data_IF_180970965229
#
_entry.id   IF_180970965229
#
_cell.length_a   1.000
_cell.length_b   1.000
_cell.length_c   1.000
_cell.angle_alpha   90.00
_cell.angle_beta   90.00
_cell.angle_gamma   90.00
#
_symmetry.space_group_name_H-M   'P 1'
#
loop_
_entity.id
_entity.type
_entity.pdbx_description
1 polymer ?
#
# COMPACT_ATOMS: atom_id res chain seq x y z
N UNK A 1 -18.94 -11.11 11.19
CA UNK A 1 -18.52 -10.64 9.90
C UNK A 1 -17.33 -11.82 9.76
N UNK A 2 -17.65 -12.90 9.08
CA UNK A 2 -16.60 -14.11 8.87
C UNK A 2 -15.12 -13.06 8.72
N UNK A 3 -13.60 -13.54 9.40
CA UNK A 3 -12.72 -12.66 8.81
C UNK A 3 -12.32 -13.43 7.61
N UNK A 4 -12.52 -12.33 6.11
CA UNK A 4 -11.65 -12.98 4.94
C UNK A 4 -10.26 -14.04 5.70
N UNK A 5 -10.04 -14.53 5.09
CA UNK A 5 -8.72 -14.99 4.69
C UNK A 5 -7.99 -13.91 4.43
N UNK A 6 -6.77 -13.75 5.33
CA UNK A 6 -5.52 -12.77 4.42
C UNK A 6 -4.93 -13.28 3.38
N UNK A 7 -4.48 -12.26 2.52
CA UNK A 7 -3.10 -13.13 1.29
C UNK A 7 -1.94 -12.72 2.04
N UNK A 8 -1.18 -13.67 1.76
CA UNK A 8 -0.03 -13.59 2.23
C UNK A 8 1.37 -13.63 1.22
N UNK A 9 2.28 -12.95 0.94
CA UNK A 9 3.20 -12.49 0.21
C UNK A 9 4.38 -13.69 0.89
N UNK A 10 4.71 -15.00 0.38
CA UNK A 10 5.45 -16.26 0.74
C UNK A 10 7.16 -15.60 0.90
N UNK A 11 7.51 -14.57 0.66
CA UNK A 11 8.89 -14.31 -0.08
C UNK A 11 9.23 -13.03 1.43
N UNK A 12 8.10 -12.56 1.82
CA UNK A 12 8.19 -11.34 2.91
C UNK A 12 7.43 -11.46 4.38
N UNK A 13 6.78 -12.64 4.10
CA UNK A 13 5.49 -12.81 5.05
C UNK A 13 4.56 -11.75 5.50
N UNK A 14 4.64 -11.10 4.89
CA UNK A 14 3.63 -10.16 4.65
C UNK A 14 2.04 -10.52 4.69
N UNK A 15 1.18 -9.99 5.76
CA UNK A 15 -0.15 -10.44 5.34
C UNK A 15 -1.24 -9.24 5.41
N UNK A 16 -2.50 -9.42 3.86
CA UNK A 16 -3.07 -8.39 4.18
C UNK A 16 -4.42 -8.88 3.99
N UNK A 17 -5.40 -8.33 3.99
CA UNK A 17 -6.88 -8.59 4.11
C UNK A 17 -7.61 -7.35 3.33
N UNK A 18 -9.01 -7.60 2.46
CA UNK A 18 -9.78 -6.76 1.85
C UNK A 18 -9.36 -6.68 0.30
N UNK A 19 -10.93 -6.39 -0.29
CA UNK A 19 -10.59 -6.80 -1.88
C UNK A 19 -9.55 -5.93 -2.75
N UNK A 20 -8.89 -4.12 -1.91
CA UNK A 20 -8.52 -3.38 -2.72
C UNK A 20 -7.58 -2.95 -2.36
N UNK A 21 -6.67 -3.63 -1.12
CA UNK A 21 -5.42 -3.70 -0.34
C UNK A 21 -4.50 -4.21 -1.14
N UNK A 22 -3.42 -3.77 -1.12
CA UNK A 22 -2.15 -3.74 -2.56
C UNK A 22 -0.63 -4.39 -1.89
N UNK A 23 0.09 -5.12 -1.87
CA UNK A 23 1.19 -5.32 -1.56
C UNK A 23 2.33 -5.07 -2.82
N UNK A 24 3.71 -4.40 -2.59
CA UNK A 24 4.22 -3.99 -3.07
C UNK A 24 5.58 -4.96 -3.16
N UNK A 25 5.79 -5.65 -4.60
CA UNK A 25 6.13 -6.50 -4.24
C UNK A 25 8.08 -6.48 -4.33
N UNK A 26 8.10 -4.87 -4.59
CA UNK A 26 9.67 -4.28 -4.63
C UNK A 26 10.48 -3.97 -3.15
N UNK A 27 9.44 -3.76 -2.53
CA UNK A 27 9.71 -2.79 -1.33
C UNK A 27 9.10 -3.45 -0.02
N UNK A 28 8.10 -4.23 -0.12
CA UNK A 28 7.25 -5.12 0.63
C UNK A 28 6.01 -4.18 1.61
N UNK A 29 5.88 -3.38 1.45
CA UNK A 29 4.82 -2.68 1.72
C UNK A 29 3.72 -2.72 1.40
N UNK A 30 2.46 -2.45 1.89
CA UNK A 30 1.15 -2.69 1.86
C UNK A 30 0.07 -1.78 1.82
N UNK A 31 -0.67 -1.25 1.09
CA UNK A 31 -1.77 -0.50 1.39
C UNK A 31 -2.99 -0.87 1.06
N UNK A 32 -3.64 -0.23 1.76
CA UNK A 32 -4.57 -0.13 2.11
C UNK A 32 -6.24 -0.29 0.50
N UNK A 33 -5.31 0.21 -0.13
CA UNK A 33 -6.00 0.83 -1.93
C UNK A 33 -4.90 0.77 -3.08
N UNK A 34 -5.44 0.44 -3.96
CA UNK A 34 -4.58 0.24 -5.95
C UNK A 34 -4.31 1.51 -5.34
N UNK A 35 -4.80 2.19 -5.41
CA UNK A 35 -5.20 3.84 -5.69
C UNK A 35 -3.76 4.53 -4.51
N UNK A 36 -3.71 3.57 -3.40
CA UNK A 36 -2.50 4.04 -2.63
C UNK A 36 -1.07 3.63 -2.81
N UNK A 37 -1.13 2.49 -3.54
CA UNK A 37 0.35 1.60 -4.04
C UNK A 37 0.19 2.08 -5.51
N UNK A 38 -0.10 2.88 -6.19
CA UNK A 38 -0.07 3.89 -6.92
C UNK A 38 0.79 4.96 -6.93
N UNK A 39 0.22 5.38 -5.65
CA UNK A 39 0.98 6.87 -5.06
C UNK A 39 2.14 6.64 -4.67
N UNK A 40 2.57 5.45 -3.99
CA UNK A 40 4.07 5.54 -3.54
C UNK A 40 4.88 4.84 -4.64
N UNK A 41 4.08 4.98 -6.19
CA UNK A 41 5.57 4.62 -7.23
C UNK A 41 5.65 5.64 -7.87
N UNK A 42 6.89 6.46 -8.57
CA UNK A 42 7.02 7.42 -9.55
C UNK A 42 7.64 7.13 -10.56
N UNK A 43 7.92 7.72 -11.43
CA UNK A 43 8.55 7.30 -13.06
C UNK A 43 7.79 6.48 -13.80
N UNK A 44 8.28 6.88 -15.06
CA UNK A 44 7.14 5.76 -16.01
C UNK A 44 6.73 4.32 -15.90
N UNK A 45 6.22 4.27 -16.07
CA UNK A 45 5.56 2.15 -16.40
C UNK A 45 6.59 1.36 -16.28
N UNK A 46 7.62 1.51 -17.39
CA UNK A 46 8.18 0.89 -17.67
C UNK A 46 9.58 0.70 -16.79
N UNK A 47 10.00 1.51 -16.04
CA UNK A 47 11.12 2.34 -15.29
C UNK A 47 10.40 2.82 -13.34
N UNK A 48 9.27 2.32 -13.28
CA UNK A 48 8.65 3.01 -12.07
C UNK A 48 9.96 2.42 -10.36
N UNK A 49 10.27 3.75 -9.66
CA UNK A 49 10.37 3.21 -8.53
C UNK A 49 9.46 3.62 -7.40
N UNK A 50 9.55 2.79 -6.54
CA UNK A 50 9.52 3.23 -4.60
C UNK A 50 9.57 4.63 -4.62
N UNK A 51 8.86 5.55 -3.91
CA UNK A 51 8.98 6.36 -3.11
C UNK A 51 8.83 5.76 -1.49
N UNK A 52 9.59 6.31 -0.85
CA UNK A 52 9.22 5.84 0.84
C UNK A 52 7.38 6.74 0.75
N UNK A 53 7.36 5.35 1.67
CA UNK A 53 5.01 5.57 1.85
C UNK A 53 5.22 6.98 2.33
N UNK A 54 5.86 7.60 3.46
CA UNK A 54 5.66 8.38 4.42
C UNK A 54 5.60 10.07 3.44
N UNK A 55 6.91 10.23 2.61
CA UNK A 55 6.99 11.08 1.34
C UNK A 55 6.39 11.27 0.71
N UNK A 56 5.01 10.29 -0.02
CA UNK A 56 4.29 10.16 -1.14
C UNK A 56 2.45 10.17 -0.57
N UNK A 57 2.69 11.27 0.64
CA UNK A 57 1.43 12.02 0.81
C UNK A 57 0.24 10.62 1.44
N UNK A 58 1.16 9.73 2.18
CA UNK A 58 0.34 8.82 2.86
C UNK A 58 0.51 9.14 4.63
N UNK A 59 -0.40 7.76 5.22
CA UNK A 59 -0.57 8.19 6.48
C UNK A 59 -0.43 6.27 6.88
N UNK A 60 0.00 6.02 7.39
CA UNK A 60 -0.36 4.64 8.15
C UNK A 60 -1.17 4.04 9.24
N UNK A 61 -2.03 3.24 8.83
CA UNK A 61 -2.99 2.54 10.37
C UNK A 61 -2.17 1.99 11.15
N UNK A 62 -2.81 2.19 11.92
CA UNK A 62 -2.48 1.03 13.53
C UNK A 62 -2.65 -0.59 12.42
N UNK A 63 -2.78 -0.77 11.88
CA UNK A 63 -2.56 -2.25 11.24
C UNK A 63 -1.53 -2.29 10.36
N UNK A 64 -0.68 -1.35 9.77
CA UNK A 64 0.73 -0.90 9.53
C UNK A 64 0.36 -0.78 7.69
N UNK A 65 -1.09 -0.26 7.05
CA UNK A 65 -1.66 -0.47 5.82
C UNK A 65 -1.32 0.85 5.55
N UNK A 66 -0.88 1.54 4.15
CA UNK A 66 -0.55 2.88 4.14
C UNK A 66 -1.61 3.05 3.29
N UNK A 67 -2.57 3.89 4.05
CA UNK A 67 -3.32 4.95 3.53
C UNK A 67 -3.05 6.24 2.42
N UNK A 68 -3.81 6.50 1.55
CA UNK A 68 -3.79 8.21 1.35
C UNK A 68 -4.33 8.81 2.13
N UNK A 69 -3.35 10.19 2.39
CA UNK A 69 -3.92 11.46 3.35
C UNK A 69 -4.77 11.90 2.52
N UNK A 70 -5.89 12.24 3.62
CA UNK A 70 -7.29 12.67 2.70
C UNK A 70 -6.78 13.85 2.33
N UNK A 71 -7.30 15.08 1.15
CA UNK A 71 -6.54 16.04 1.03
C UNK A 71 -6.54 17.13 2.04
N UNK A 72 -5.71 17.69 2.16
CA UNK A 72 -5.98 18.67 3.47
C UNK A 72 -6.85 19.85 3.04
N UNK A 73 -7.46 20.40 3.83
CA UNK A 73 -8.52 21.22 3.72
C UNK A 73 -8.41 21.93 2.46
N UNK A 74 -9.05 22.20 1.29
CA UNK A 74 -9.22 23.51 0.66
C UNK A 74 -9.48 24.70 1.66
#
# INVERSE_FOLDING_TARGET
>A
MPIRTPFVHPPCGRQWSGQRAEHCPACHETFASTRAGDAHRTGPHNARRCLPPATAALWQDARGLWHRKPYPDL
#
